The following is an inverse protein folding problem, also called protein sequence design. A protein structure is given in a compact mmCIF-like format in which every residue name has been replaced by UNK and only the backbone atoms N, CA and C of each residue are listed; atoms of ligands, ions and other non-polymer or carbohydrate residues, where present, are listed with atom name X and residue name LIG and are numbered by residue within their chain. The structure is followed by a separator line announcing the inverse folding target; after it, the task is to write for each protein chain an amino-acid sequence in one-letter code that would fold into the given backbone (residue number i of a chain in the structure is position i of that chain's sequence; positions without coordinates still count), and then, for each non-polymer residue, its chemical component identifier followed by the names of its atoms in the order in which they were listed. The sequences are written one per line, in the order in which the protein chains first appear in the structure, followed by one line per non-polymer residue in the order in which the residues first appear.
data_IF_702575338631
#
_entry.id   IF_702575338631
#
_cell.length_a   1.000
_cell.length_b   1.000
_cell.length_c   1.000
_cell.angle_alpha   90.00
_cell.angle_beta   90.00
_cell.angle_gamma   90.00
#
_symmetry.space_group_name_H-M   'P 1'
#
loop_
_entity.id
_entity.type
_entity.pdbx_description
1 polymer ?
#
# COMPACT_ATOMS: atom_id res chain seq x y z
N UNK A 1 -18.65 -25.15 -3.49
CA UNK A 1 -17.58 -24.28 -4.70
C UNK A 1 -17.85 -23.26 -4.31
N UNK A 2 -16.79 -22.73 -3.64
CA UNK A 2 -16.70 -20.91 -3.74
C UNK A 2 -16.29 -20.03 -4.70
N UNK A 3 -17.00 -19.60 -5.69
CA UNK A 3 -16.11 -19.09 -6.89
C UNK A 3 -15.69 -17.73 -6.06
N UNK A 4 -14.42 -17.31 -6.90
CA UNK A 4 -13.65 -16.15 -6.33
C UNK A 4 -14.60 -15.36 -6.61
N UNK A 5 -14.72 -14.55 -5.70
CA UNK A 5 -15.77 -13.20 -5.70
C UNK A 5 -14.37 -11.71 -6.17
N UNK A 6 -14.47 -11.44 -7.48
CA UNK A 6 -13.59 -10.72 -7.90
C UNK A 6 -14.37 -9.57 -7.06
N UNK A 7 -13.13 -8.92 -5.95
CA UNK A 7 -13.77 -7.70 -5.35
C UNK A 7 -12.96 -6.54 -5.74
N UNK A 8 -13.53 -5.87 -5.91
CA UNK A 8 -13.72 -4.28 -6.47
C UNK A 8 -13.10 -2.64 -5.82
N UNK A 9 -13.20 -1.80 -6.19
CA UNK A 9 -13.41 -0.53 -5.65
C UNK A 9 -15.03 -0.72 -4.79
N UNK A 10 -16.09 -0.71 -5.20
CA UNK A 10 -17.25 -0.36 -5.24
C UNK A 10 -17.44 -1.95 -3.60
N UNK A 11 -16.49 -2.46 -3.83
CA UNK A 11 -16.67 -3.27 -2.22
C UNK A 11 -15.96 -2.61 -0.56
N UNK A 12 -15.26 -1.25 -1.17
CA UNK A 12 -14.80 -1.09 0.26
C UNK A 12 -15.25 0.81 0.27
N UNK A 13 -15.62 0.89 1.51
CA UNK A 13 -16.21 2.23 1.83
C UNK A 13 -15.37 2.69 2.95
N UNK A 14 -14.53 3.49 2.58
CA UNK A 14 -14.43 4.97 3.77
C UNK A 14 -15.08 5.37 4.27
N UNK A 15 -15.10 5.18 5.46
CA UNK A 15 -16.12 5.84 6.78
C UNK A 15 -15.22 7.29 7.26
N UNK A 16 -14.07 7.30 7.46
CA UNK A 16 -13.23 8.53 7.69
C UNK A 16 -12.03 8.76 7.31
N UNK A 17 -11.02 10.05 7.37
CA UNK A 17 -10.14 9.98 7.41
C UNK A 17 -9.59 11.27 7.42
N UNK A 18 -8.91 11.07 8.38
CA UNK A 18 -7.93 12.12 9.19
C UNK A 18 -6.57 12.56 8.95
N UNK A 19 -5.68 13.53 9.05
CA UNK A 19 -3.99 13.30 8.91
C UNK A 19 -3.77 13.26 10.05
N UNK A 20 -3.11 12.65 10.98
CA UNK A 20 -3.28 12.10 12.26
C UNK A 20 -1.51 12.62 13.25
N UNK A 21 -0.62 12.78 12.19
CA UNK A 21 0.67 13.19 12.07
C UNK A 21 1.42 13.92 10.33
N UNK A 22 1.74 15.37 11.15
CA UNK A 22 2.05 16.12 10.00
C UNK A 22 3.58 16.93 10.18
N UNK A 23 4.40 16.21 9.79
CA UNK A 23 5.60 16.85 10.09
C UNK A 23 7.07 16.61 8.52
N UNK A 24 8.17 16.42 8.69
CA UNK A 24 8.77 15.47 7.71
C UNK A 24 8.08 14.64 6.87
N UNK A 25 7.71 13.55 7.36
CA UNK A 25 6.31 12.77 6.66
C UNK A 25 5.05 13.17 7.04
N UNK A 26 4.46 12.40 6.29
CA UNK A 26 1.99 12.76 6.39
C UNK A 26 2.00 11.32 6.77
N UNK A 27 1.04 10.72 8.09
CA UNK A 27 0.41 9.81 8.45
C UNK A 27 -0.94 9.96 8.45
N UNK A 28 -1.59 9.45 7.85
CA UNK A 28 -3.04 9.45 7.90
C UNK A 28 -3.94 7.84 8.12
N UNK A 29 -4.74 8.41 9.07
CA UNK A 29 -5.77 7.47 9.36
C UNK A 29 -6.91 7.38 8.67
N UNK A 30 -6.95 6.43 7.95
CA UNK A 30 -8.24 5.53 7.20
C UNK A 30 -9.28 4.73 7.99
N UNK A 31 -10.61 5.39 8.55
CA UNK A 31 -11.45 4.46 8.67
C UNK A 31 -12.25 4.17 8.00
N UNK A 32 -12.41 2.67 7.58
CA UNK A 32 -13.16 2.32 6.31
C UNK A 32 -13.19 0.31 7.01
N UNK A 33 -14.76 0.07 5.88
CA UNK A 33 -15.33 -1.55 5.76
C UNK A 33 -14.71 -1.89 4.26
N UNK A 34 -14.55 -3.32 4.34
CA UNK A 34 -14.76 -3.97 2.96
C UNK A 34 -15.56 -5.00 3.09
N UNK A 35 -15.83 -5.39 1.75
CA UNK A 35 -16.86 -7.00 1.90
C UNK A 35 -15.88 -7.83 1.85
N UNK A 36 -16.29 -8.71 2.81
CA UNK A 36 -15.78 -10.35 3.62
C UNK A 36 -16.05 -11.57 2.02
N UNK A 37 -14.91 -12.27 1.95
CA UNK A 37 -15.53 -13.06 0.54
C UNK A 37 -16.50 -13.94 0.92
N UNK A 38 -17.40 -13.95 2.03
CA UNK A 38 -18.74 -14.33 2.43
C UNK A 38 -20.09 -13.54 1.80
N UNK A 39 -19.38 -12.16 1.37
CA UNK A 39 -20.50 -11.19 0.85
C UNK A 39 -21.07 -10.43 1.45
N UNK A 40 -20.47 -10.42 3.06
CA UNK A 40 -20.92 -9.36 3.96
C UNK A 40 -19.95 -8.91 4.23
N UNK A 41 -20.39 -7.13 4.94
CA UNK A 41 -19.52 -6.04 5.08
C UNK A 41 -18.89 -6.68 6.32
N UNK A 42 -17.45 -5.88 6.62
CA UNK A 42 -16.78 -5.90 7.34
C UNK A 42 -17.10 -5.21 8.31
N UNK A 43 -17.00 -5.44 9.56
CA UNK A 43 -17.02 -3.92 10.86
C UNK A 43 -15.94 -3.43 10.88
N UNK A 44 -16.05 -1.77 11.36
CA UNK A 44 -15.31 -0.74 10.70
C UNK A 44 -13.96 -0.94 10.93
N UNK A 45 -12.49 -0.72 10.24
CA UNK A 45 -11.41 -0.90 10.89
C UNK A 45 -10.61 0.53 10.59
N UNK A 46 -9.35 0.14 11.25
CA UNK A 46 -8.63 1.64 11.16
C UNK A 46 -7.25 1.30 10.94
N UNK A 47 -6.71 1.93 9.62
CA UNK A 47 -5.73 1.93 9.58
C UNK A 47 -4.65 3.19 9.68
N UNK A 48 -3.33 3.40 10.12
CA UNK A 48 -2.37 4.73 9.56
C UNK A 48 -1.74 4.09 8.85
N UNK A 49 -1.51 4.76 7.40
CA UNK A 49 -1.18 4.93 6.12
C UNK A 49 -0.01 5.86 6.78
N UNK A 50 1.62 5.51 5.96
CA UNK A 50 2.46 6.45 5.53
C UNK A 50 2.09 6.93 4.64
N UNK A 51 2.19 8.10 4.05
CA UNK A 51 2.27 8.66 2.79
C UNK A 51 3.45 9.17 2.60
N UNK A 52 4.27 8.49 1.49
CA UNK A 52 5.49 8.62 1.03
C UNK A 52 5.49 9.09 -0.30
N UNK A 53 4.12 9.46 -1.02
CA UNK A 53 4.45 9.59 -2.00
C UNK A 53 4.94 9.01 -3.47
N UNK A 54 5.39 8.52 -4.75
CA UNK A 54 5.73 7.89 -5.22
C UNK A 54 7.39 7.32 -5.69
N UNK A 55 7.64 6.49 -6.24
CA UNK A 55 8.65 5.98 -6.47
C UNK A 55 8.98 5.33 -7.71
N UNK A 56 10.15 5.54 -8.31
CA UNK A 56 10.38 4.40 -9.64
C UNK A 56 11.91 3.90 -9.20
N UNK A 57 11.87 2.62 -9.84
CA UNK A 57 13.00 1.37 -9.92
C UNK A 57 13.49 1.34 -11.07
N UNK A 58 14.53 0.85 -11.47
CA UNK A 58 15.46 0.32 -12.62
C UNK A 58 16.35 -0.79 -11.93
N UNK A 59 16.47 -1.64 -12.92
CA UNK A 59 16.95 -2.98 -12.94
C UNK A 59 17.92 -2.90 -13.92
N UNK A 60 19.16 -1.94 -13.64
CA UNK A 60 20.22 -2.35 -14.95
C UNK A 60 20.59 -3.82 -15.09
N UNK A 61 20.86 -3.74 -16.40
CA UNK A 61 21.10 -5.56 -16.57
C UNK A 61 22.00 -5.50 -17.50
N UNK A 62 23.17 -6.12 -17.83
CA UNK A 62 24.32 -5.92 -19.09
C UNK A 62 23.89 -7.73 -19.76
N UNK A 63 23.08 -7.65 -20.51
CA UNK A 63 23.25 -9.29 -21.16
C UNK A 63 23.75 -9.60 -21.29
N UNK A 64 25.34 -9.43 -21.77
CA UNK A 64 26.82 -9.50 -22.43
C UNK A 64 27.34 -10.31 -21.18
N UNK A 65 27.45 -9.93 -19.92
CA UNK A 65 28.18 -10.24 -18.69
C UNK A 65 27.42 -11.24 -17.82
N UNK A 66 25.93 -11.22 -18.48
CA UNK A 66 25.33 -11.56 -17.16
C UNK A 66 25.55 -11.16 -15.67
N UNK A 67 25.33 -9.48 -15.87
CA UNK A 67 25.56 -9.04 -14.67
C UNK A 67 24.21 -7.95 -14.23
N UNK A 68 24.21 -7.76 -12.88
CA UNK A 68 23.34 -6.57 -12.40
C UNK A 68 24.01 -5.41 -11.99
N UNK A 69 23.92 -4.36 -12.32
CA UNK A 69 24.11 -2.86 -11.36
C UNK A 69 23.34 -2.87 -10.12
N UNK A 70 24.38 -3.00 -8.86
CA UNK A 70 23.60 -2.54 -7.93
C UNK A 70 24.51 -1.03 -7.20
N UNK A 71 23.85 -0.49 -6.52
CA UNK A 71 24.22 0.95 -5.49
C UNK A 71 24.03 0.69 -4.20
N UNK A 72 25.37 0.94 -3.65
CA UNK A 72 25.40 1.12 -1.99
C UNK A 72 25.06 2.18 -1.39
N UNK A 73 24.48 2.49 -0.70
CA UNK A 73 24.19 3.56 0.53
C UNK A 73 23.49 3.37 1.81
N UNK A 74 24.05 4.05 2.74
CA UNK A 74 23.42 3.97 3.94
C UNK A 74 21.94 4.86 4.23
N UNK A 75 21.10 4.03 4.59
CA UNK A 75 20.03 4.45 4.70
C UNK A 75 19.10 4.11 6.31
N UNK A 76 19.71 5.22 7.02
CA UNK A 76 18.85 5.43 8.15
C UNK A 76 17.59 5.33 8.52
N UNK A 77 16.22 5.46 7.79
CA UNK A 77 14.98 5.35 7.77
C UNK A 77 14.37 4.72 6.71
N UNK A 78 15.50 3.15 5.75
CA UNK A 78 14.71 2.39 5.01
C UNK A 78 14.00 1.20 6.09
#
# INVERSE_FOLDING_TARGET
MIKPTTLGRDDVELLDHDTVFQGYFHMDRYRLRHRKYDGDWSRPITREVLERGHAAAVLPYDPVTDRVLLIEQFRAGA
#
